data_IF_286736162695
#
_entry.id   IF_286736162695
#
_cell.length_a   1.000
_cell.length_b   1.000
_cell.length_c   1.000
_cell.angle_alpha   90.00
_cell.angle_beta   90.00
_cell.angle_gamma   90.00
#
_symmetry.space_group_name_H-M   'P 1'
#
loop_
_entity.id
_entity.type
_entity.pdbx_description
1 polymer ?
#
# COMPACT_ATOMS: atom_id res chain seq x y z
N UNK A 1 17.20 -0.17 -1.59
CA UNK A 1 15.91 0.70 -0.46
C UNK A 1 16.39 -0.17 1.03
N UNK A 2 16.63 0.23 1.80
CA UNK A 2 16.37 -1.11 2.92
C UNK A 2 15.70 -0.10 4.02
N UNK A 3 14.60 -0.54 4.67
CA UNK A 3 13.49 0.42 5.41
C UNK A 3 13.48 -0.79 7.02
N UNK A 4 13.05 -0.23 8.26
CA UNK A 4 12.63 -0.87 9.19
C UNK A 4 13.77 -1.43 9.97
N UNK A 5 13.39 -1.97 11.48
CA UNK A 5 14.29 -2.93 12.16
C UNK A 5 13.81 -3.61 13.01
N UNK A 6 12.31 -3.97 13.38
CA UNK A 6 11.44 -4.78 13.76
C UNK A 6 11.20 -6.18 12.96
N UNK A 7 11.17 -5.28 11.64
CA UNK A 7 10.51 -5.94 10.54
C UNK A 7 11.51 -5.40 9.62
N UNK A 8 12.77 -5.60 9.21
CA UNK A 8 13.53 -4.94 8.04
C UNK A 8 13.16 -5.81 6.69
N UNK A 9 13.13 -4.87 5.69
CA UNK A 9 12.95 -5.26 4.39
C UNK A 9 13.89 -4.60 3.41
N UNK A 10 14.31 -5.15 2.77
CA UNK A 10 15.29 -4.64 1.68
C UNK A 10 14.71 -4.35 0.06
N UNK A 11 14.48 -3.74 -0.88
CA UNK A 11 14.27 -3.91 -1.75
C UNK A 11 15.04 -3.08 -2.83
N UNK A 12 15.77 -3.91 -3.95
CA UNK A 12 16.65 -4.05 -4.93
C UNK A 12 16.26 -3.95 -6.41
N UNK A 13 16.68 -3.16 -7.24
CA UNK A 13 16.25 -3.43 -8.35
C UNK A 13 17.16 -4.84 -9.49
N UNK A 14 16.69 -5.63 -10.09
CA UNK A 14 17.16 -6.27 -10.77
C UNK A 14 17.18 -6.56 -11.96
N UNK A 15 17.72 -7.11 -13.38
CA UNK A 15 17.55 -7.21 -14.59
C UNK A 15 16.20 -6.76 -14.93
N UNK A 16 15.16 -7.77 -14.47
CA UNK A 16 13.81 -7.94 -14.86
C UNK A 16 12.82 -7.68 -13.91
N UNK A 17 13.22 -6.94 -12.57
CA UNK A 17 12.38 -6.89 -11.93
C UNK A 17 12.87 -6.33 -10.67
N UNK A 18 12.20 -6.83 -8.95
CA UNK A 18 12.97 -6.57 -7.73
C UNK A 18 12.77 -7.83 -7.17
N UNK A 19 14.42 -7.64 -6.37
CA UNK A 19 14.75 -8.41 -5.41
C UNK A 19 14.38 -8.01 -4.05
N UNK A 20 13.40 -8.41 -3.09
CA UNK A 20 12.88 -8.03 -1.64
C UNK A 20 13.33 -9.13 -1.22
N UNK A 21 13.87 -8.70 -0.12
CA UNK A 21 14.55 -9.54 1.25
C UNK A 21 13.82 -8.82 2.48
N UNK A 22 13.47 -9.86 3.32
CA UNK A 22 12.85 -9.37 4.23
C UNK A 22 13.24 -10.38 5.57
N UNK A 23 14.06 -9.66 6.67
CA UNK A 23 14.58 -10.00 8.12
C UNK A 23 13.60 -10.02 9.14
N UNK A 24 14.10 -10.74 10.03
CA UNK A 24 13.40 -10.66 11.62
C UNK A 24 11.62 -11.22 11.32
N UNK A 25 11.45 -12.28 10.66
CA UNK A 25 9.87 -13.04 10.86
C UNK A 25 10.25 -14.11 11.52
N UNK A 26 9.51 -14.08 12.39
CA UNK A 26 9.33 -14.94 13.36
C UNK A 26 9.38 -16.63 12.67
N UNK A 27 9.50 -17.53 13.03
CA UNK A 27 9.53 -19.07 12.47
C UNK A 27 7.75 -19.86 13.16
N UNK A 28 7.38 -20.32 11.96
CA UNK A 28 6.09 -21.14 12.01
C UNK A 28 5.28 -20.36 11.74
N UNK A 29 4.42 -19.27 10.99
CA UNK A 29 3.93 -18.29 10.36
C UNK A 29 3.39 -19.26 9.33
N UNK A 30 2.32 -19.70 9.26
CA UNK A 30 1.88 -19.92 7.75
C UNK A 30 1.16 -19.24 6.77
N UNK A 31 2.09 -19.41 5.62
CA UNK A 31 1.99 -18.59 4.85
C UNK A 31 2.08 -19.33 3.45
N UNK A 32 0.99 -18.86 2.35
CA UNK A 32 0.87 -20.04 1.37
C UNK A 32 0.85 -18.95 -0.47
N UNK A 33 1.17 -19.97 -1.35
CA UNK A 33 1.07 -19.34 -2.55
C UNK A 33 -0.08 -18.18 -2.31
N UNK A 34 -1.80 -18.48 -1.92
CA UNK A 34 -2.82 -18.42 -2.19
C UNK A 34 -2.90 -17.03 -1.20
N UNK A 35 -2.16 -16.62 -0.35
CA UNK A 35 -1.93 -15.57 0.36
C UNK A 35 -1.48 -14.60 -0.58
N UNK A 36 -0.20 -14.25 -1.06
CA UNK A 36 0.01 -13.31 -1.83
C UNK A 36 -0.88 -13.11 -2.99
N UNK A 37 -1.07 -14.38 -4.03
CA UNK A 37 -1.81 -14.04 -5.02
C UNK A 37 -3.64 -13.64 -4.59
N UNK A 38 -3.77 -13.62 -3.62
CA UNK A 38 -5.12 -12.97 -3.14
C UNK A 38 -4.84 -10.88 -3.20
N UNK A 39 -3.63 -10.74 -2.37
CA UNK A 39 -3.69 -9.31 -2.06
C UNK A 39 -3.20 -8.36 -2.95
N UNK A 40 -2.19 -9.78 -4.41
CA UNK A 40 -1.13 -9.12 -5.74
C UNK A 40 -3.05 -9.13 -6.67
N UNK A 41 -3.87 -9.68 -6.20
CA UNK A 41 -4.87 -9.80 -7.33
C UNK A 41 -5.82 -8.58 -7.47
N UNK A 42 -5.92 -7.92 -5.62
CA UNK A 42 -6.31 -6.56 -5.71
C UNK A 42 -5.94 -5.46 -6.46
N UNK A 43 -5.05 -5.15 -7.03
CA UNK A 43 -4.44 -4.28 -7.59
C UNK A 43 -4.65 -4.00 -9.09
N UNK A 44 -6.48 -4.13 -9.08
CA UNK A 44 -7.05 -4.22 -10.40
C UNK A 44 -8.16 -3.03 -9.72
N UNK A 45 -8.03 -2.18 -11.36
CA UNK A 45 -9.49 -1.23 -11.74
C UNK A 45 -9.71 -1.64 -13.47
N UNK A 46 -11.34 -0.74 -13.26
CA UNK A 46 -11.08 -0.56 -14.60
C UNK A 46 -10.23 0.10 -15.49
N UNK A 47 -10.31 -0.32 -16.72
CA UNK A 47 -9.30 0.24 -17.56
C UNK A 47 -7.64 -0.42 -17.50
N UNK A 48 -7.57 -0.59 -15.95
CA UNK A 48 -5.94 -1.21 -15.56
C UNK A 48 -5.96 -2.43 -14.58
N UNK A 49 -5.11 -3.62 -15.65
CA UNK A 49 -4.95 -4.87 -15.10
C UNK A 49 -3.21 -5.31 -14.65
N UNK A 50 -2.71 -5.95 -13.44
CA UNK A 50 -1.35 -6.14 -13.73
C UNK A 50 -0.66 -6.80 -14.74
N UNK A 51 0.42 -6.41 -14.93
CA UNK A 51 1.47 -7.55 -15.70
C UNK A 51 1.00 -8.82 -15.71
N UNK A 52 0.57 -9.38 -16.64
CA UNK A 52 0.09 -10.97 -16.68
C UNK A 52 1.70 -12.25 -16.61
N UNK A 53 2.77 -11.26 -16.75
CA UNK A 53 4.19 -12.06 -16.94
C UNK A 53 4.51 -12.04 -15.90
N UNK A 54 4.18 -11.39 -14.88
CA UNK A 54 4.45 -11.18 -13.42
C UNK A 54 5.16 -12.78 -12.87
N UNK A 55 5.74 -12.87 -12.03
CA UNK A 55 6.12 -13.92 -11.62
C UNK A 55 6.97 -14.20 -10.26
N UNK A 56 6.54 -15.07 -9.14
CA UNK A 56 6.97 -14.74 -8.01
C UNK A 56 7.93 -15.93 -7.55
N UNK A 57 9.34 -15.88 -7.16
CA UNK A 57 9.81 -17.11 -6.69
C UNK A 57 10.63 -16.71 -5.44
N UNK A 58 9.99 -18.00 -4.20
CA UNK A 58 10.62 -17.71 -3.19
C UNK A 58 12.02 -18.51 -3.07
N UNK A 59 12.94 -18.08 -3.21
CA UNK A 59 14.46 -18.17 -2.95
C UNK A 59 14.63 -18.58 -1.93
N UNK A 60 14.09 -18.06 -0.58
CA UNK A 60 14.63 -18.76 0.75
C UNK A 60 13.67 -18.45 1.72
N UNK A 61 13.44 -19.07 2.80
CA UNK A 61 13.12 -18.41 4.31
C UNK A 61 11.46 -19.11 4.40
N UNK A 62 10.61 -19.70 3.20
CA UNK A 62 9.80 -20.63 3.53
C UNK A 62 9.72 -21.68 3.52
N UNK A 63 9.16 -23.04 4.02
CA UNK A 63 9.24 -24.23 3.70
C UNK A 63 7.95 -24.62 4.17
N UNK A 64 7.83 -25.50 3.48
CA UNK A 64 6.43 -26.72 3.86
C UNK A 64 5.38 -25.25 4.29
N UNK A 65 4.83 -24.09 3.36
CA UNK A 65 4.18 -23.09 3.60
C UNK A 65 3.95 -22.33 4.99
N UNK A 66 5.18 -23.09 5.45
CA UNK A 66 5.88 -21.98 7.15
C UNK A 66 6.31 -21.17 6.81
N UNK A 67 7.07 -20.29 7.63
CA UNK A 67 8.65 -19.51 7.95
C UNK A 67 9.22 -20.28 8.35
N UNK A 68 10.57 -20.33 7.94
CA UNK A 68 11.47 -21.13 8.91
C UNK A 68 12.23 -20.45 9.92
N UNK A 69 11.74 -18.71 10.22
CA UNK A 69 13.24 -17.80 10.77
C UNK A 69 14.10 -17.16 10.06
N UNK A 70 14.62 -17.71 9.14
CA UNK A 70 15.49 -16.90 8.32
C UNK A 70 14.74 -15.92 7.87
N UNK A 71 16.19 -15.35 6.55
CA UNK A 71 15.56 -14.25 5.91
C UNK A 71 15.23 -14.57 4.51
N UNK A 72 13.93 -14.29 4.47
CA UNK A 72 12.50 -14.93 3.69
C UNK A 72 13.17 -13.62 2.02
N UNK A 73 13.84 -14.66 1.06
CA UNK A 73 14.53 -13.81 -0.42
C UNK A 73 13.11 -14.20 -1.42
N UNK A 74 12.55 -13.32 -1.97
CA UNK A 74 12.09 -13.24 -3.47
C UNK A 74 12.68 -12.47 -4.21
N UNK A 75 12.30 -13.53 -6.02
CA UNK A 75 12.55 -12.62 -6.68
C UNK A 75 11.22 -12.70 -7.29
N UNK A 76 11.16 -11.07 -8.05
CA UNK A 76 10.09 -10.87 -8.38
C UNK A 76 10.22 -10.29 -9.69
N UNK A 77 9.93 -11.33 -10.47
CA UNK A 77 10.34 -11.05 -11.95
C UNK A 77 9.26 -10.13 -12.85
N UNK A 78 9.41 -9.21 -13.47
CA UNK A 78 8.54 -8.21 -14.30
C UNK A 78 7.69 -7.14 -12.87
N UNK A 79 8.18 -7.38 -11.54
CA UNK A 79 7.29 -6.93 -10.71
C UNK A 79 8.05 -6.00 -10.62
N UNK A 80 7.57 -4.86 -9.38
CA UNK A 80 7.83 -3.37 -9.18
C UNK A 80 7.94 -3.30 -7.58
N UNK A 81 8.18 -1.98 -7.09
CA UNK A 81 8.53 -1.91 -5.71
C UNK A 81 7.23 -1.75 -4.86
N UNK A 82 6.23 -1.50 -5.79
CA UNK A 82 4.97 -1.23 -4.92
C UNK A 82 4.36 -2.74 -4.93
N UNK A 83 4.30 -3.71 -6.10
CA UNK A 83 4.13 -5.17 -5.80
C UNK A 83 4.66 -5.85 -4.89
N UNK A 84 6.49 -5.91 -4.61
CA UNK A 84 7.42 -6.41 -4.11
C UNK A 84 6.71 -6.25 -2.34
N UNK A 85 5.92 -4.90 -2.02
CA UNK A 85 5.28 -4.20 -1.18
C UNK A 85 4.48 -4.71 -0.35
N UNK A 86 3.63 -5.54 -1.34
CA UNK A 86 2.46 -6.30 -1.34
C UNK A 86 3.28 -7.20 -0.77
N UNK A 87 3.99 -8.06 -1.41
CA UNK A 87 4.44 -9.57 -0.67
C UNK A 87 4.96 -9.08 1.04
N UNK A 88 5.51 -8.05 1.11
CA UNK A 88 6.14 -8.19 2.66
C UNK A 88 4.41 -7.58 3.59
N UNK A 89 3.61 -6.77 3.16
CA UNK A 89 2.75 -6.53 3.48
C UNK A 89 1.62 -7.76 4.27
N UNK A 90 1.53 -8.94 3.18
CA UNK A 90 0.66 -10.18 3.29
C UNK A 90 1.74 -11.24 4.49
N UNK A 91 2.55 -10.43 4.71
CA UNK A 91 4.23 -11.66 5.78
C UNK A 91 3.35 -10.75 6.74
N UNK A 92 3.43 -9.44 7.07
CA UNK A 92 2.82 -8.19 7.82
C UNK A 92 1.96 -8.45 8.53
N UNK A 93 0.97 -8.69 7.62
CA UNK A 93 -0.50 -9.03 8.21
C UNK A 93 -0.91 -10.50 9.25
N UNK A 94 -0.11 -11.53 8.72
CA UNK A 94 0.13 -12.82 9.34
C UNK A 94 0.34 -12.63 10.57
N UNK A 95 1.87 -11.48 10.98
CA UNK A 95 1.88 -10.91 12.32
C UNK A 95 1.15 -9.91 12.94
N UNK A 96 0.83 -8.63 12.33
CA UNK A 96 -0.08 -7.95 13.14
C UNK A 96 -1.23 -8.90 13.20
N UNK A 97 -1.70 -9.07 14.36
CA UNK A 97 -2.97 -8.96 15.06
C UNK A 97 -4.35 -8.15 14.81
N UNK A 98 -3.79 -6.98 13.82
CA UNK A 98 -5.08 -5.87 13.65
C UNK A 98 -4.52 -5.60 12.77
N UNK A 99 -6.62 -4.84 12.22
CA UNK A 99 -6.62 -4.59 10.83
C UNK A 99 -6.37 -3.39 10.57
N UNK A 100 -6.18 -3.64 9.23
CA UNK A 100 -5.59 -1.94 8.35
C UNK A 100 -6.78 -2.24 7.08
N UNK A 101 -7.52 -0.89 7.15
CA UNK A 101 -8.18 -1.05 5.54
C UNK A 101 -7.59 0.31 5.07
N UNK A 102 -7.76 -0.02 3.51
CA UNK A 102 -7.34 1.69 2.90
C UNK A 102 -8.13 1.01 1.77
N UNK A 103 -8.59 2.40 1.03
CA UNK A 103 -9.83 2.76 -0.24
C UNK A 103 -9.32 3.61 -0.79
N UNK A 104 -9.58 4.06 -1.89
CA UNK A 104 -9.76 5.23 -2.88
C UNK A 104 -11.11 6.01 -1.76
N UNK A 105 -10.66 7.17 -1.91
CA UNK A 105 -11.65 8.57 -1.06
C UNK A 105 -11.82 9.25 -2.50
N UNK A 106 -11.43 9.83 -2.93
CA UNK A 106 -11.52 10.88 -4.14
C UNK A 106 -10.81 10.39 -5.61
N UNK A 107 -11.78 10.24 -6.71
CA UNK A 107 -10.71 10.01 -8.06
C UNK A 107 -11.15 11.44 -9.23
N UNK A 108 -9.79 11.74 -9.47
CA UNK A 108 -10.50 13.18 -10.36
C UNK A 108 -11.04 14.46 -9.44
N UNK A 109 -10.80 15.19 -8.49
CA UNK A 109 -11.28 15.47 -7.73
C UNK A 109 -12.92 15.44 -7.25
N UNK A 110 -13.31 14.28 -7.25
CA UNK A 110 -14.77 13.17 -7.48
C UNK A 110 -15.11 12.44 -5.89
N UNK A 111 -15.32 12.83 -5.01
CA UNK A 111 -15.65 12.15 -3.52
C UNK A 111 -16.19 10.39 -3.90
N UNK A 112 -15.26 9.60 -3.66
CA UNK A 112 -16.19 8.28 -3.71
C UNK A 112 -17.25 8.17 -3.20
N UNK A 113 -18.09 7.11 -3.73
CA UNK A 113 -19.72 6.95 -2.56
C UNK A 113 -20.62 6.65 -3.84
N UNK A 114 -21.70 6.11 -3.57
CA UNK A 114 -22.94 5.37 -4.39
C UNK A 114 -23.26 6.77 -5.41
N UNK A 115 -23.35 7.68 -4.87
CA UNK A 115 -24.04 9.23 -5.63
C UNK A 115 -23.04 9.30 -6.99
N UNK A 116 -22.06 9.15 -7.00
CA UNK A 116 -20.89 9.55 -7.93
C UNK A 116 -20.61 8.13 -8.69
N UNK A 117 -20.86 7.31 -8.34
CA UNK A 117 -19.74 5.79 -9.32
C UNK A 117 -19.99 6.14 -10.60
N UNK A 118 -21.21 6.57 -11.17
CA UNK A 118 -21.09 6.49 -12.97
C UNK A 118 -20.36 7.87 -13.14
N UNK A 119 -20.28 8.83 -12.53
CA UNK A 119 -19.45 9.84 -13.01
C UNK A 119 -17.68 9.74 -12.83
N UNK A 120 -17.46 9.11 -11.31
CA UNK A 120 -16.29 8.50 -11.97
C UNK A 120 -15.87 7.11 -12.96
N UNK A 121 -16.84 6.51 -12.62
CA UNK A 121 -16.96 5.09 -13.71
C UNK A 121 -16.46 5.99 -15.44
N UNK A 122 -17.23 6.86 -15.37
CA UNK A 122 -17.02 7.39 -17.01
C UNK A 122 -15.65 8.50 -16.92
N UNK A 123 -15.35 8.81 -16.14
CA UNK A 123 -13.87 9.36 -16.01
C UNK A 123 -12.69 8.99 -15.77
N UNK A 124 -13.05 7.16 -14.88
CA UNK A 124 -11.93 6.32 -15.41
C UNK A 124 -11.88 5.82 -17.20
N UNK A 125 -13.19 5.60 -17.33
CA UNK A 125 -13.36 5.17 -18.83
C UNK A 125 -12.28 5.64 -19.64
N UNK A 126 -12.35 7.04 -19.81
CA UNK A 126 -12.10 8.31 -20.46
C UNK A 126 -10.55 8.17 -20.71
N UNK A 127 -10.01 8.04 -19.43
CA UNK A 127 -8.39 8.11 -19.00
C UNK A 127 -7.85 6.76 -19.86
N UNK A 128 -8.69 5.65 -19.99
CA UNK A 128 -8.24 4.32 -20.42
C UNK A 128 -8.35 4.58 -21.60
N UNK A 129 -9.03 5.13 -22.31
CA UNK A 129 -9.53 5.32 -23.94
C UNK A 129 -8.26 6.00 -23.91
N UNK A 130 -7.85 7.06 -23.70
CA UNK A 130 -6.95 8.33 -23.90
C UNK A 130 -5.25 7.89 -23.52
N UNK A 131 -4.97 6.55 -22.81
CA UNK A 131 -3.85 6.86 -22.07
C UNK A 131 -3.47 7.64 -21.25
N UNK A 132 -4.33 8.28 -20.51
CA UNK A 132 -4.11 9.25 -19.49
C UNK A 132 -4.36 8.53 -18.49
N UNK A 133 -4.43 9.64 -17.08
CA UNK A 133 -4.33 9.86 -15.62
C UNK A 133 -5.06 10.77 -14.96
N UNK A 134 -5.72 10.75 -13.92
CA UNK A 134 -6.05 11.55 -12.74
C UNK A 134 -5.22 11.15 -11.65
N UNK A 135 -5.37 12.86 -11.02
CA UNK A 135 -5.19 12.69 -9.62
C UNK A 135 -5.66 11.54 -8.97
N UNK A 136 -5.67 11.23 -7.55
CA UNK A 136 -6.91 10.63 -7.08
C UNK A 136 -6.33 10.67 -5.39
N UNK A 137 -6.99 10.72 -4.45
CA UNK A 137 -6.65 10.31 -2.65
C UNK A 137 -7.18 8.89 -1.97
N UNK A 138 -5.96 8.08 -1.47
CA UNK A 138 -6.61 7.14 -0.83
C UNK A 138 -6.36 7.46 0.86
N UNK A 139 -7.36 6.75 1.06
CA UNK A 139 -7.50 6.81 3.08
C UNK A 139 -7.58 5.65 3.72
N UNK A 140 -6.42 5.85 4.88
CA UNK A 140 -6.37 4.32 5.09
C UNK A 140 -7.26 4.48 7.06
N UNK A 141 -7.84 3.65 7.04
CA UNK A 141 -8.54 3.55 8.47
C UNK A 141 -7.37 2.57 9.68
N UNK A 142 -7.14 3.16 10.35
CA UNK A 142 -5.88 2.30 11.17
C UNK A 142 -6.22 1.66 12.60
N UNK A 143 -5.54 0.94 13.68
CA UNK A 143 -5.82 0.78 14.76
C UNK A 143 -6.09 1.53 15.56
N UNK A 144 -7.38 1.45 16.59
CA UNK A 144 -7.66 2.71 17.25
C UNK A 144 -6.44 3.20 18.51
N UNK A 145 -6.10 1.66 18.61
CA UNK A 145 -4.59 1.73 19.54
C UNK A 145 -3.21 2.45 19.00
N UNK A 146 -3.30 2.61 17.78
CA UNK A 146 -2.27 3.31 17.28
C UNK A 146 -1.37 4.69 17.92
N UNK A 147 -0.23 4.73 18.20
CA UNK A 147 0.66 5.71 18.46
C UNK A 147 0.91 6.32 17.15
N UNK A 148 -0.11 7.57 17.14
CA UNK A 148 0.07 7.95 15.80
C UNK A 148 1.33 8.87 15.92
N UNK A 149 2.36 9.54 16.60
CA UNK A 149 3.13 9.90 16.84
C UNK A 149 4.56 9.38 16.36
N UNK A 150 4.47 7.98 16.47
CA UNK A 150 5.62 6.84 16.40
C UNK A 150 5.04 6.78 14.40
N UNK A 151 3.83 6.85 14.22
CA UNK A 151 3.63 6.03 13.03
C UNK A 151 3.55 7.36 11.61
N UNK A 152 3.23 8.52 12.04
CA UNK A 152 3.34 9.23 10.97
C UNK A 152 4.87 9.44 10.42
N UNK A 153 5.86 9.28 11.15
CA UNK A 153 7.35 9.66 10.33
C UNK A 153 7.35 8.38 9.79
N UNK A 154 7.23 6.96 10.44
CA UNK A 154 7.40 5.84 9.75
C UNK A 154 6.92 5.76 8.75
N UNK A 155 5.14 5.48 8.53
CA UNK A 155 4.78 5.80 7.43
C UNK A 155 4.63 6.53 6.30
N UNK A 156 5.15 7.63 6.45
CA UNK A 156 5.69 8.95 5.14
C UNK A 156 6.74 8.73 5.35
N UNK A 157 7.88 8.00 5.82
CA UNK A 157 9.25 8.06 5.21
C UNK A 157 9.36 6.59 3.96
N UNK A 158 8.33 5.32 4.58
CA UNK A 158 8.32 4.29 3.51
C UNK A 158 7.21 4.66 2.31
N UNK A 159 6.61 5.22 2.23
CA UNK A 159 5.38 5.72 1.41
C UNK A 159 6.37 6.92 0.52
N UNK A 160 6.80 8.11 0.50
CA UNK A 160 7.63 9.08 0.25
C UNK A 160 8.13 8.24 -0.74
N UNK A 161 8.96 7.19 0.16
CA UNK A 161 10.23 6.49 -0.85
C UNK A 161 10.07 5.35 -1.55
N UNK A 162 8.33 4.99 -1.87
CA UNK A 162 8.23 3.77 -2.12
C UNK A 162 7.26 4.49 -3.63
N UNK A 163 6.66 5.59 -3.51
CA UNK A 163 5.62 5.62 -4.59
C UNK A 163 5.83 7.33 -5.14
N UNK A 164 6.38 7.16 -5.94
CA UNK A 164 7.04 8.80 -6.77
C UNK A 164 5.68 10.09 -6.86
N UNK A 165 4.74 9.37 -7.14
CA UNK A 165 3.44 10.22 -6.83
C UNK A 165 2.86 10.50 -5.73
N UNK A 166 3.27 10.05 -4.73
CA UNK A 166 2.68 11.00 -3.44
C UNK A 166 3.00 12.25 -3.50
N UNK A 167 2.08 13.19 -3.23
CA UNK A 167 2.13 14.88 -3.58
C UNK A 167 1.87 15.05 -1.85
N UNK A 168 0.77 14.08 -1.40
CA UNK A 168 0.89 15.23 0.14
C UNK A 168 0.33 13.59 0.98
N UNK A 169 0.82 13.57 2.59
CA UNK A 169 -0.19 12.88 3.34
C UNK A 169 -0.31 13.73 4.46
N UNK A 170 -1.73 13.52 4.56
CA UNK A 170 -2.28 13.82 6.33
C UNK A 170 -2.95 13.03 7.05
N UNK A 171 -3.09 12.92 8.26
CA UNK A 171 -3.15 12.05 9.68
C UNK A 171 -4.15 12.92 10.12
N UNK A 172 -5.12 12.04 11.01
CA UNK A 172 -6.52 12.28 11.43
C UNK A 172 -7.46 13.11 10.76
N UNK A 173 -7.54 14.54 11.41
CA UNK A 173 -8.35 14.87 10.58
C UNK A 173 -7.96 16.36 9.07
N UNK A 174 -6.62 16.32 9.22
CA UNK A 174 -6.17 16.63 8.21
C UNK A 174 -6.20 18.23 8.08
N UNK A 175 -6.31 18.48 6.77
CA UNK A 175 -6.35 19.90 7.16
C UNK A 175 -7.72 20.36 7.62
N UNK A 176 -8.77 19.71 7.93
CA UNK A 176 -9.46 19.90 8.64
C UNK A 176 -9.71 21.01 10.24
N UNK A 177 -8.29 20.11 10.40
CA UNK A 177 -7.83 20.64 12.06
C UNK A 177 -7.90 21.86 12.02
N UNK A 178 -7.54 22.92 11.38
CA UNK A 178 -6.87 24.38 11.09
C UNK A 178 -8.67 25.06 11.67
N UNK A 179 -9.45 24.19 11.24
CA UNK A 179 -11.10 24.49 11.92
C UNK A 179 -11.45 24.07 12.83
N UNK A 180 -10.50 23.89 14.57
CA UNK A 180 -10.98 23.09 15.55
C UNK A 180 -10.12 23.81 16.29
N UNK A 181 -10.66 24.29 17.51
CA UNK A 181 -10.48 24.76 18.62
C UNK A 181 -9.60 23.49 19.53
N UNK A 182 -8.83 23.78 20.57
CA UNK A 182 -8.45 22.85 21.49
C UNK A 182 -9.44 22.41 22.02
N UNK A 183 -10.30 23.24 22.63
CA UNK A 183 -11.84 22.75 23.18
C UNK A 183 -12.83 22.12 22.66
N UNK A 184 -12.94 21.65 21.30
CA UNK A 184 -13.65 21.30 20.27
C UNK A 184 -12.79 19.86 19.43
N UNK A 185 -11.83 19.98 19.69
CA UNK A 185 -10.99 19.18 18.95
C UNK A 185 -11.59 17.67 19.04
N UNK A 186 -12.44 16.92 20.45
CA UNK A 186 -12.37 15.89 20.50
C UNK A 186 -11.54 14.43 20.45
N UNK A 187 -11.71 13.43 20.15
CA UNK A 187 -11.19 12.30 19.60
C UNK A 187 -10.75 12.06 18.45
N UNK A 188 -9.48 12.20 18.20
CA UNK A 188 -8.81 12.44 16.60
C UNK A 188 -8.69 10.94 15.90
N UNK A 189 -9.61 11.20 14.72
CA UNK A 189 -9.32 9.74 14.13
C UNK A 189 -8.04 9.33 13.70
N UNK A 190 -7.98 7.90 13.90
CA UNK A 190 -6.74 6.86 13.94
C UNK A 190 -7.08 6.40 12.50
N UNK A 191 -6.16 7.61 11.43
CA UNK A 191 -6.27 7.74 9.58
C UNK A 191 -5.31 8.45 9.24
N UNK A 192 -4.85 7.89 8.03
CA UNK A 192 -4.39 8.79 6.94
C UNK A 192 -4.66 8.88 5.77
N UNK A 193 -4.78 9.92 4.99
CA UNK A 193 -4.84 10.00 4.14
C UNK A 193 -3.84 11.00 2.86
N UNK A 194 -3.83 10.13 1.71
CA UNK A 194 -2.71 10.60 0.88
C UNK A 194 -2.76 10.90 -0.13
N UNK A 195 -2.37 11.84 -0.69
CA UNK A 195 -2.62 12.24 -2.11
C UNK A 195 -2.07 12.06 -3.50
N UNK A 196 -2.35 11.53 -4.26
CA UNK A 196 -1.45 11.17 -5.71
C UNK A 196 -1.52 12.46 -6.15
N UNK A 197 -0.63 12.59 -7.30
CA UNK A 197 -0.65 12.79 -8.49
C UNK A 197 -1.07 12.34 -9.56
N UNK A 198 -1.62 12.37 -10.93
CA UNK A 198 -1.50 11.31 -12.05
C UNK A 198 -0.40 10.80 -12.11
N UNK A 199 -0.56 9.12 -12.81
CA UNK A 199 0.02 8.38 -12.95
C UNK A 199 1.34 8.85 -13.77
N UNK A 200 2.26 9.03 -13.46
CA UNK A 200 3.17 9.87 -14.35
C UNK A 200 3.56 8.64 -15.90
N UNK A 201 3.54 6.96 -15.72
CA UNK A 201 3.49 6.25 -16.64
C UNK A 201 2.36 6.05 -17.84
N UNK A 202 1.08 6.90 -17.51
CA UNK A 202 -0.43 7.30 -17.79
C UNK A 202 -0.98 5.43 -18.00
N UNK A 203 -0.39 4.57 -17.19
CA UNK A 203 -1.10 3.26 -17.26
C UNK A 203 -1.80 2.95 -16.82
N UNK A 204 -2.13 3.71 -15.55
CA UNK A 204 -3.30 3.16 -14.42
C UNK A 204 -4.26 4.56 -13.98
N UNK A 205 -5.14 4.49 -14.57
CA UNK A 205 -6.42 5.60 -14.77
C UNK A 205 -6.49 6.56 -13.13
N UNK A 206 -6.46 5.99 -12.22
CA UNK A 206 -6.18 6.10 -11.21
C UNK A 206 -5.69 5.65 -9.47
N UNK A 207 -4.38 6.20 -9.24
CA UNK A 207 -3.68 5.63 -8.45
C UNK A 207 -4.08 4.83 -7.39
N UNK A 208 -5.25 5.36 -6.41
CA UNK A 208 -5.60 5.52 -5.37
C UNK A 208 -6.72 4.18 -5.36
N UNK A 209 -7.28 4.12 -6.39
CA UNK A 209 -8.02 2.86 -6.33
C UNK A 209 -7.29 1.40 -6.75
N UNK A 210 -5.68 1.34 -7.60
CA UNK A 210 -4.87 0.33 -7.34
C UNK A 210 -4.05 0.29 -6.38
N UNK A 211 -3.58 1.24 -5.50
CA UNK A 211 -2.23 1.64 -4.40
C UNK A 211 -3.32 0.92 -3.04
N UNK A 212 -4.70 1.52 -2.78
CA UNK A 212 -5.16 0.72 -1.64
C UNK A 212 -4.46 -0.02 -0.92
N UNK A 213 -4.14 -1.74 -1.36
CA UNK A 213 -3.59 -2.73 -1.24
C UNK A 213 -1.90 -2.54 -0.87
N UNK A 214 -1.46 -1.41 -1.51
CA UNK A 214 0.16 -0.97 -1.66
C UNK A 214 0.06 -0.45 -0.08
N UNK A 215 -0.92 0.63 -0.10
CA UNK A 215 -0.86 1.67 0.95
C UNK A 215 -1.07 0.82 2.79
N UNK A 216 -2.46 -0.20 2.13
CA UNK A 216 -2.49 -1.33 3.73
C UNK A 216 -1.28 -1.65 4.15
N UNK A 217 -0.57 -2.36 2.99
CA UNK A 217 0.43 -3.20 3.24
C UNK A 217 1.58 -2.00 4.24
N UNK A 218 2.11 -0.87 3.06
CA UNK A 218 3.22 -0.38 3.78
C UNK A 218 2.40 0.24 4.97
N UNK A 219 1.27 0.39 5.91
CA UNK A 219 0.77 0.62 7.07
C UNK A 219 0.78 0.00 8.00
N UNK A 220 0.65 -1.79 7.20
CA UNK A 220 1.06 -2.46 8.24
C UNK A 220 2.32 -2.90 8.78
N UNK A 221 3.54 -2.62 7.46
CA UNK A 221 4.77 -2.56 8.47
C UNK A 221 5.33 -1.67 9.10
N UNK A 222 4.45 -0.13 8.66
CA UNK A 222 4.87 0.49 9.35
C UNK A 222 4.39 0.60 10.86
N UNK A 223 3.63 -0.11 10.88
CA UNK A 223 2.92 -0.41 12.11
C UNK A 223 3.53 -1.49 13.37
N UNK A 224 4.35 -2.36 12.29
CA UNK A 224 5.05 -3.44 13.36
C UNK A 224 6.40 -2.47 13.28
N UNK A 225 7.16 -1.75 12.70
CA UNK A 225 8.20 -0.83 12.98
C UNK A 225 8.18 0.56 14.14
N UNK A 226 7.29 0.18 14.45
CA UNK A 226 6.86 1.20 15.86
C UNK A 226 7.35 0.93 16.91
#
# INVERSE_FOLDING_TARGET
MKFGEKFNFKLEKIDDGVKLTIKNIPQGIAITAMDFGRDLAKRTMEGYSPNPDEEIDVLSGIENEKTTGEDIVFSYIKGTYESAMILAGTIGKKILDRKVISRASEIGGITVGEKNEAYIRVAVQKMAMTNDSLGSVGEIDLPFDTDMDRFKGVFANYVFSIIPEVEAIQYGLGIGVGKKSAENLGIEPKKAIITFGPHRERKIPALSAVYDIVLESIAVIALINM
#
